data_IF_203834917851
#
_entry.id   IF_203834917851
#
_cell.length_a   1.000
_cell.length_b   1.000
_cell.length_c   1.000
_cell.angle_alpha   90.00
_cell.angle_beta   90.00
_cell.angle_gamma   90.00
#
_symmetry.space_group_name_H-M   'P 1'
#
loop_
_entity.id
_entity.type
_entity.pdbx_description
1 polymer ?
#
# COMPACT_ATOMS: atom_id res chain seq x y z
N UNK A 1 0.34 0.63 -18.63
CA UNK A 1 1.22 1.67 -18.32
C UNK A 1 0.62 2.72 -18.38
N UNK A 2 0.49 3.22 -17.31
CA UNK A 2 -0.65 5.04 -16.96
C UNK A 2 0.87 5.91 -17.90
N UNK A 3 0.08 7.02 -18.66
CA UNK A 3 1.07 8.19 -19.11
C UNK A 3 1.64 8.92 -17.95
N UNK A 4 3.12 9.54 -18.28
CA UNK A 4 3.86 9.79 -18.16
C UNK A 4 3.26 10.90 -16.76
N UNK A 5 2.65 11.56 -17.56
CA UNK A 5 1.45 12.77 -16.87
C UNK A 5 1.31 12.75 -15.43
N UNK A 6 0.88 10.89 -14.81
CA UNK A 6 1.03 10.24 -13.06
C UNK A 6 2.00 10.10 -12.57
N UNK A 7 2.93 10.43 -12.90
CA UNK A 7 4.35 10.54 -11.81
C UNK A 7 4.22 12.00 -11.31
N UNK A 8 3.74 12.58 -11.50
CA UNK A 8 3.45 13.75 -10.45
C UNK A 8 2.36 13.33 -9.81
N UNK A 9 1.17 13.66 -9.79
CA UNK A 9 0.25 13.19 -8.92
C UNK A 9 0.91 11.55 -7.57
N UNK A 10 1.25 11.14 -8.37
CA UNK A 10 1.92 9.77 -7.23
C UNK A 10 3.18 10.20 -6.34
N UNK A 11 4.19 11.11 -6.72
CA UNK A 11 4.94 12.03 -5.66
C UNK A 11 4.25 12.57 -4.82
N UNK A 12 3.30 13.55 -5.72
CA UNK A 12 2.50 13.97 -4.22
C UNK A 12 1.46 13.46 -3.44
N UNK A 13 1.34 12.26 -3.38
CA UNK A 13 0.50 11.13 -2.86
C UNK A 13 1.25 11.06 -2.10
N UNK A 14 2.63 10.35 -2.42
CA UNK A 14 3.73 9.78 -1.42
C UNK A 14 4.04 10.54 -0.67
N UNK A 15 4.76 11.86 -1.03
CA UNK A 15 4.82 13.14 -0.24
C UNK A 15 4.16 13.11 0.90
N UNK A 16 2.50 13.28 0.57
CA UNK A 16 1.64 13.72 1.54
C UNK A 16 1.26 12.31 2.74
N UNK A 17 1.20 10.98 2.32
CA UNK A 17 1.73 9.94 3.16
C UNK A 17 2.60 10.02 3.76
N UNK A 18 3.79 10.04 3.33
CA UNK A 18 4.41 10.73 4.75
C UNK A 18 4.91 11.50 5.49
N UNK A 19 4.40 12.79 5.23
CA UNK A 19 3.75 14.34 6.02
C UNK A 19 2.78 13.58 7.08
N UNK A 20 1.35 13.09 6.24
CA UNK A 20 0.03 12.44 7.19
C UNK A 20 1.46 11.01 8.23
N UNK A 21 2.28 10.18 7.78
CA UNK A 21 2.83 9.40 8.58
C UNK A 21 3.95 10.35 10.06
N UNK A 22 4.45 11.40 9.95
CA UNK A 22 5.01 12.04 10.97
C UNK A 22 3.54 13.04 11.40
N UNK A 23 3.11 13.44 11.02
CA UNK A 23 1.61 13.87 12.00
C UNK A 23 1.01 12.44 12.93
N UNK A 24 0.94 11.30 12.07
CA UNK A 24 0.34 10.26 12.98
C UNK A 24 1.28 10.31 14.23
N UNK A 25 2.65 9.66 13.96
CA UNK A 25 3.92 9.35 15.17
C UNK A 25 4.39 9.91 16.17
N UNK A 26 4.10 11.58 15.41
CA UNK A 26 5.19 12.46 16.30
C UNK A 26 3.86 13.10 16.92
N UNK A 27 3.20 14.04 16.07
CA UNK A 27 1.88 14.72 16.63
C UNK A 27 0.81 14.14 17.41
N UNK A 28 0.51 12.41 17.44
CA UNK A 28 -0.10 11.75 17.64
C UNK A 28 -1.95 11.97 17.23
N UNK A 29 -1.82 12.83 15.81
CA UNK A 29 -3.42 13.05 15.13
C UNK A 29 -4.00 11.68 15.13
N UNK A 30 -5.44 11.52 15.73
CA UNK A 30 -6.26 10.48 15.83
C UNK A 30 -7.51 10.79 14.81
N UNK A 31 -7.98 9.87 14.14
CA UNK A 31 -9.30 10.52 13.33
C UNK A 31 -10.08 9.53 13.59
N UNK A 32 -10.79 9.78 14.00
CA UNK A 32 -12.11 8.75 14.83
C UNK A 32 -13.27 9.04 14.48
N UNK A 33 -13.35 7.91 13.54
CA UNK A 33 -15.01 7.94 12.54
C UNK A 33 -15.29 6.31 12.80
N UNK A 34 -16.48 6.70 12.88
CA UNK A 34 -17.65 4.85 12.33
C UNK A 34 -17.17 4.77 11.11
N UNK A 35 -16.51 3.63 11.00
CA UNK A 35 -16.40 2.60 9.87
C UNK A 35 -17.02 1.24 9.87
N UNK A 36 -17.70 0.83 8.49
CA UNK A 36 -17.83 -0.75 8.61
C UNK A 36 -16.92 -1.59 8.79
N UNK A 37 -16.92 -2.53 9.45
CA UNK A 37 -15.97 -3.50 9.67
C UNK A 37 -16.68 -4.62 9.21
N UNK A 38 -15.96 -5.40 8.41
CA UNK A 38 -16.56 -6.45 7.51
C UNK A 38 -15.97 -7.54 9.03
N UNK A 39 -15.01 -7.62 9.48
CA UNK A 39 -14.64 -8.69 10.33
C UNK A 39 -14.07 -7.94 11.36
N UNK A 40 -14.42 -8.23 12.42
CA UNK A 40 -13.51 -7.41 14.11
C UNK A 40 -13.50 -8.30 15.05
N UNK A 41 -12.00 -8.56 15.49
CA UNK A 41 -11.75 -9.47 16.43
C UNK A 41 -11.43 -8.78 17.87
N UNK A 42 -11.44 -7.33 18.23
CA UNK A 42 -10.88 -6.43 18.99
C UNK A 42 -11.51 -7.59 20.09
N UNK A 43 -12.47 -7.83 20.35
CA UNK A 43 -12.91 -8.47 21.92
C UNK A 43 -13.62 -10.02 21.55
N UNK A 44 -14.74 -10.04 20.57
CA UNK A 44 -15.44 -10.79 20.46
C UNK A 44 -15.68 -10.62 18.66
N UNK A 45 -15.27 -11.83 17.73
CA UNK A 45 -15.43 -12.07 16.76
C UNK A 45 -16.92 -11.25 16.03
N UNK A 46 -16.99 -10.36 15.49
CA UNK A 46 -17.78 -10.28 14.85
C UNK A 46 -18.04 -9.44 13.62
N UNK A 47 -19.11 -10.05 12.84
CA UNK A 47 -19.42 -9.60 11.04
C UNK A 47 -20.19 -8.41 10.98
N UNK A 48 -19.70 -7.46 10.26
CA UNK A 48 -20.67 -6.52 9.28
C UNK A 48 -21.14 -5.33 10.85
N UNK A 49 -19.79 -4.86 11.64
CA UNK A 49 -20.51 -4.47 12.48
C UNK A 49 -19.81 -3.07 12.03
N UNK A 50 -20.60 -1.83 13.00
CA UNK A 50 -19.92 -0.02 12.79
C UNK A 50 -19.08 -0.43 14.08
N UNK A 51 -18.05 -0.02 13.86
CA UNK A 51 -16.65 0.29 14.70
C UNK A 51 -16.01 1.65 14.94
N UNK A 52 -16.01 2.45 15.66
CA UNK A 52 -15.41 3.75 15.87
C UNK A 52 -14.07 3.74 15.98
N UNK A 53 -12.90 3.84 14.65
CA UNK A 53 -11.78 3.50 14.75
C UNK A 53 -10.85 4.87 14.06
N UNK A 54 -9.62 4.94 14.46
CA UNK A 54 -8.33 5.77 13.72
C UNK A 54 -8.63 5.32 12.54
N UNK A 55 -9.23 6.13 11.57
CA UNK A 55 -8.83 6.21 9.88
C UNK A 55 -7.37 6.77 9.31
N UNK A 56 -6.73 7.19 10.41
CA UNK A 56 -5.66 8.28 9.72
C UNK A 56 -4.52 6.99 9.16
N UNK A 57 -4.40 5.79 9.83
CA UNK A 57 -3.15 4.67 9.26
C UNK A 57 -3.87 4.24 8.00
N UNK A 58 -5.30 4.24 7.76
CA UNK A 58 -5.75 3.56 6.65
C UNK A 58 -5.42 4.44 5.44
N UNK A 59 -5.93 6.01 5.81
CA UNK A 59 -5.53 7.19 5.15
C UNK A 59 -3.85 7.14 4.43
N UNK A 60 -2.73 7.26 5.47
CA UNK A 60 -1.78 7.22 5.19
C UNK A 60 -1.40 5.70 4.43
N UNK A 61 -1.37 4.47 4.74
CA UNK A 61 -1.41 3.53 3.88
C UNK A 61 -2.37 3.84 2.24
N UNK A 62 -3.07 3.99 2.11
CA UNK A 62 -4.00 4.28 1.15
C UNK A 62 -3.17 5.20 0.15
N UNK A 63 -2.78 6.51 0.75
CA UNK A 63 -1.96 7.77 -0.02
C UNK A 63 -0.48 6.55 -0.49
N UNK A 64 0.09 6.15 0.48
CA UNK A 64 1.32 6.11 0.01
C UNK A 64 1.28 4.49 -1.06
N UNK A 65 0.47 3.88 -0.89
CA UNK A 65 0.22 2.51 -2.01
C UNK A 65 -0.33 2.85 -3.09
N UNK A 66 -0.93 4.29 -3.08
CA UNK A 66 -1.54 4.60 -4.52
C UNK A 66 -0.62 4.98 -5.01
N UNK A 67 -0.08 6.18 -4.40
CA UNK A 67 1.54 7.09 -4.54
C UNK A 67 2.07 6.07 -5.66
N UNK A 68 2.99 5.07 -5.05
CA UNK A 68 3.53 4.43 -5.31
C UNK A 68 3.37 3.51 -6.64
N UNK A 69 1.79 3.16 -6.69
CA UNK A 69 1.73 2.13 -7.55
C UNK A 69 1.47 2.77 -8.81
N UNK A 70 1.02 4.55 -8.86
CA UNK A 70 1.38 5.47 -9.86
C UNK A 70 2.94 6.05 -10.53
N UNK A 71 3.46 5.61 -9.63
CA UNK A 71 5.06 6.24 -10.15
C UNK A 71 5.46 4.61 -10.64
N UNK A 72 5.12 3.69 -10.06
CA UNK A 72 5.63 2.88 -10.66
C UNK A 72 5.03 2.14 -12.17
N UNK A 73 3.90 1.76 -11.76
CA UNK A 73 3.34 1.83 -13.32
C UNK A 73 2.91 2.85 -14.67
N UNK A 74 3.46 4.80 -14.08
CA UNK A 74 3.81 5.89 -15.20
C UNK A 74 4.96 5.91 -16.06
N UNK A 75 4.86 5.22 -17.40
CA UNK A 75 5.85 5.83 -18.26
C UNK A 75 6.70 6.81 -18.08
N UNK A 76 7.96 5.95 -18.53
CA UNK A 76 9.29 7.17 -18.76
C UNK A 76 9.22 8.64 -19.50
N UNK A 77 9.48 9.65 -19.16
CA UNK A 77 9.30 10.76 -20.01
C UNK A 77 9.57 10.57 -21.71
N UNK A 78 10.85 9.78 -21.87
CA UNK A 78 11.74 9.57 -23.11
C UNK A 78 11.50 7.51 -22.94
N UNK A 79 10.55 7.38 -23.02
CA UNK A 79 10.41 5.42 -22.58
C UNK A 79 10.33 5.13 -24.46
N UNK A 80 11.85 4.61 -24.22
CA UNK A 80 12.40 3.71 -25.61
C UNK A 80 11.51 2.18 -25.25
N UNK A 81 11.71 1.55 -25.98
CA UNK A 81 11.16 0.16 -25.72
C UNK A 81 12.43 -0.87 -25.11
N UNK A 82 13.56 -0.50 -25.36
CA UNK A 82 14.18 -1.07 -24.10
C UNK A 82 14.12 -1.00 -22.63
N UNK A 83 13.91 0.26 -22.71
CA UNK A 83 13.06 0.86 -21.36
C UNK A 83 12.00 -0.05 -21.19
N UNK A 84 11.43 -0.12 -22.05
CA UNK A 84 9.44 -0.38 -21.82
C UNK A 84 9.75 -1.95 -21.57
N UNK A 85 10.54 -2.92 -22.28
CA UNK A 85 10.75 -4.06 -22.22
C UNK A 85 12.04 -4.25 -20.51
N UNK A 86 12.57 -3.39 -20.10
CA UNK A 86 13.39 -3.86 -18.57
C UNK A 86 12.18 -3.67 -17.53
N UNK A 87 11.31 -2.27 -17.87
CA UNK A 87 10.12 -2.46 -16.76
C UNK A 87 9.50 -3.29 -16.65
N UNK A 88 9.32 -4.20 -18.06
CA UNK A 88 8.04 -4.95 -17.55
C UNK A 88 8.39 -6.52 -17.32
N UNK A 89 10.09 -6.72 -17.58
CA UNK A 89 10.58 -7.69 -16.44
C UNK A 89 11.06 -7.53 -15.55
N UNK A 90 11.53 -6.52 -15.25
CA UNK A 90 11.66 -6.33 -13.84
C UNK A 90 10.22 -6.59 -12.67
N UNK A 91 9.16 -5.83 -13.14
CA UNK A 91 7.93 -6.49 -12.67
C UNK A 91 6.97 -7.92 -12.66
N UNK A 92 7.80 -8.40 -13.81
CA UNK A 92 7.35 -9.64 -13.53
C UNK A 92 8.66 -10.35 -12.79
N UNK A 93 9.87 -9.89 -12.55
CA UNK A 93 10.92 -10.67 -11.54
C UNK A 93 10.40 -10.32 -10.14
N UNK A 94 9.92 -8.73 -9.79
CA UNK A 94 9.08 -8.71 -8.26
C UNK A 94 8.38 -9.41 -8.18
N UNK A 95 6.83 -9.81 -9.22
CA UNK A 95 6.09 -10.56 -8.68
C UNK A 95 6.46 -12.27 -8.42
N UNK A 96 7.36 -12.52 -9.40
CA UNK A 96 8.04 -13.62 -9.06
C UNK A 96 8.84 -14.12 -7.45
N UNK A 97 9.53 -12.98 -6.96
CA UNK A 97 10.24 -13.27 -5.92
C UNK A 97 9.07 -13.18 -4.70
N UNK A 98 7.58 -11.88 -5.07
CA UNK A 98 6.96 -11.80 -3.63
C UNK A 98 5.64 -13.12 -3.78
N UNK A 99 5.45 -13.77 -4.87
CA UNK A 99 5.36 -15.34 -4.77
C UNK A 99 5.94 -16.25 -4.21
N UNK A 100 7.52 -16.42 -4.55
CA UNK A 100 8.02 -17.23 -3.97
C UNK A 100 8.26 -17.19 -2.06
N UNK A 101 8.22 -16.00 -1.62
CA UNK A 101 8.67 -15.35 -0.31
C UNK A 101 7.36 -15.90 0.31
N UNK A 102 5.97 -15.70 -0.38
CA UNK A 102 4.99 -15.55 0.43
C UNK A 102 4.78 -17.31 0.46
N UNK A 103 4.77 -17.78 -0.63
CA UNK A 103 4.84 -19.64 -0.63
C UNK A 103 6.19 -19.90 0.70
N UNK A 104 7.24 -19.84 0.86
CA UNK A 104 8.30 -19.72 1.61
C UNK A 104 7.76 -19.89 3.26
N UNK A 105 7.06 -18.31 3.76
CA UNK A 105 6.85 -17.78 4.40
C UNK A 105 4.99 -18.47 5.05
N UNK A 106 4.70 -19.47 4.05
CA UNK A 106 3.24 -19.61 4.23
C UNK A 106 3.96 -21.05 4.64
N UNK A 107 4.77 -22.12 4.44
CA UNK A 107 5.05 -23.04 4.54
C UNK A 107 5.93 -23.49 5.89
N UNK A 108 6.99 -22.37 5.76
CA UNK A 108 7.72 -22.24 6.92
C UNK A 108 7.48 -21.49 8.51
N UNK A 109 6.61 -20.99 8.16
CA UNK A 109 6.12 -19.69 9.42
C UNK A 109 4.61 -19.82 10.02
N UNK A 110 4.89 -20.32 10.98
CA UNK A 110 2.89 -20.95 11.64
C UNK A 110 3.10 -19.86 12.88
N UNK A 111 1.70 -19.51 13.44
CA UNK A 111 0.98 -18.95 14.24
C UNK A 111 1.48 -17.22 14.35
N UNK A 112 1.81 -16.76 15.84
CA UNK A 112 1.70 -15.29 15.66
C UNK A 112 3.38 -14.69 14.86
N UNK A 113 4.41 -15.55 14.35
CA UNK A 113 5.43 -15.03 13.28
C UNK A 113 4.82 -14.95 11.74
N UNK A 114 3.84 -15.50 11.15
CA UNK A 114 2.86 -15.19 10.17
C UNK A 114 1.99 -14.38 9.81
N UNK A 115 1.16 -13.77 11.37
CA UNK A 115 -0.06 -12.90 11.67
C UNK A 115 0.97 -11.78 12.22
#
# INVERSE_FOLDING_TARGET
>A
MLSNKFKIPGYVLIILGFVLTYLYFVVNIRIEIPVLAIVSSFTETKFFTIYKTNVADEFIILSLVAGFCMVVFSKEKNETDSIKKIRTKSLLHTVRIDISLLLFFTLFIYGGGFM
#
